data_IF_705238964403
#
_entry.id   IF_705238964403
#
_cell.length_a   1.000
_cell.length_b   1.000
_cell.length_c   1.000
_cell.angle_alpha   90.00
_cell.angle_beta   90.00
_cell.angle_gamma   90.00
#
_symmetry.space_group_name_H-M   'P 1'
#
loop_
_entity.id
_entity.type
_entity.pdbx_description
1 polymer ?
#
# COMPACT_ATOMS: atom_id res chain seq x y z
N UNK A 1 20.20 0.11 32.10
CA UNK A 1 21.00 1.50 31.39
C UNK A 1 19.70 1.83 30.48
N UNK A 2 19.65 3.02 30.32
CA UNK A 2 18.11 3.43 29.60
C UNK A 2 18.66 5.43 29.92
N UNK A 3 19.46 5.93 28.97
CA UNK A 3 19.47 7.09 29.20
C UNK A 3 18.36 8.12 28.19
N UNK A 4 17.55 8.17 28.74
CA UNK A 4 16.36 8.91 28.12
C UNK A 4 16.62 9.93 28.08
N UNK A 5 17.33 11.10 26.96
CA UNK A 5 17.56 12.31 27.06
C UNK A 5 16.27 12.97 26.93
N UNK A 6 15.62 13.37 27.82
CA UNK A 6 14.54 14.54 27.98
C UNK A 6 15.05 15.96 26.99
N UNK A 7 14.94 15.99 25.83
CA UNK A 7 14.81 17.49 25.10
C UNK A 7 13.73 18.22 25.60
N UNK A 8 14.25 19.28 26.76
CA UNK A 8 13.03 20.42 26.66
C UNK A 8 12.93 20.86 26.09
N UNK A 9 11.89 20.35 25.22
CA UNK A 9 10.95 21.80 24.57
C UNK A 9 10.48 22.97 25.14
N UNK A 10 11.51 23.93 25.62
CA UNK A 10 11.09 25.47 26.45
C UNK A 10 9.90 25.67 25.00
N UNK A 11 8.62 25.76 25.08
CA UNK A 11 7.45 25.95 24.79
C UNK A 11 7.04 27.66 25.63
N UNK A 12 8.02 28.79 24.98
CA UNK A 12 7.12 30.10 25.33
C UNK A 12 6.22 30.23 25.06
N UNK A 13 5.54 30.32 25.58
CA UNK A 13 4.54 31.08 25.22
C UNK A 13 4.11 32.48 25.14
N UNK A 14 4.80 32.91 24.21
CA UNK A 14 4.84 34.55 23.84
C UNK A 14 3.33 34.92 23.16
N UNK A 15 2.92 35.73 24.16
CA UNK A 15 1.87 36.55 23.10
C UNK A 15 2.23 37.16 22.36
N UNK A 16 2.07 36.96 21.06
CA UNK A 16 2.22 37.54 19.90
C UNK A 16 0.97 37.94 19.44
N UNK A 17 1.01 39.55 19.82
CA UNK A 17 0.01 40.24 19.23
C UNK A 17 0.19 39.93 17.36
N UNK A 18 0.01 40.39 16.54
CA UNK A 18 -0.29 40.33 15.16
C UNK A 18 0.34 41.31 14.59
N UNK A 19 1.63 41.28 14.27
CA UNK A 19 2.19 42.19 13.66
C UNK A 19 2.85 42.00 12.14
N UNK A 20 3.67 42.90 11.96
CA UNK A 20 4.14 43.56 10.65
C UNK A 20 5.89 42.63 10.61
N UNK A 21 6.02 41.92 9.65
CA UNK A 21 7.25 41.88 8.94
C UNK A 21 7.93 42.07 8.10
N UNK A 22 8.90 43.05 7.80
CA UNK A 22 9.66 43.06 6.61
C UNK A 22 10.72 42.70 6.30
N UNK A 23 11.13 42.02 5.49
CA UNK A 23 12.30 41.09 4.54
C UNK A 23 13.29 41.98 4.51
N UNK A 24 14.79 41.64 4.31
CA UNK A 24 15.53 42.62 3.57
C UNK A 24 15.27 42.80 1.96
N UNK A 25 15.08 42.51 1.87
CA UNK A 25 14.55 42.41 0.32
C UNK A 25 13.42 43.11 -0.15
N UNK A 26 12.98 43.80 0.74
CA UNK A 26 11.98 44.59 1.34
C UNK A 26 10.12 44.26 1.08
N UNK A 27 10.18 42.85 1.19
CA UNK A 27 8.91 42.22 0.93
C UNK A 27 7.97 42.04 3.13
N UNK A 28 6.83 42.83 2.65
CA UNK A 28 5.97 42.94 3.99
C UNK A 28 5.13 42.24 3.76
N UNK A 29 5.26 40.82 5.02
CA UNK A 29 3.91 40.49 5.52
C UNK A 29 3.00 40.79 6.57
N UNK A 30 1.90 41.22 6.55
CA UNK A 30 1.23 41.59 7.03
C UNK A 30 0.15 40.88 8.41
N UNK A 31 -0.03 41.80 9.46
CA UNK A 31 -0.27 40.49 9.93
C UNK A 31 -0.22 39.60 10.29
N UNK A 32 0.64 39.00 10.93
CA UNK A 32 1.23 37.74 11.03
C UNK A 32 0.98 37.18 12.71
N UNK A 33 1.15 35.65 12.35
CA UNK A 33 1.17 34.61 13.23
C UNK A 33 2.20 33.88 13.33
N UNK A 34 3.38 34.05 14.63
CA UNK A 34 4.31 33.31 14.36
C UNK A 34 3.83 32.02 15.04
N UNK A 35 3.81 31.02 13.99
CA UNK A 35 3.61 29.40 14.35
C UNK A 35 4.42 28.14 15.18
N UNK A 36 5.81 28.48 14.28
CA UNK A 36 6.68 27.81 15.04
C UNK A 36 8.10 28.53 14.90
N UNK A 37 9.08 28.30 16.13
CA UNK A 37 10.70 29.00 15.93
C UNK A 37 11.66 27.99 15.99
N UNK A 38 12.61 28.26 14.84
CA UNK A 38 13.78 27.25 14.63
C UNK A 38 15.31 27.71 14.92
N UNK A 39 16.22 27.13 14.84
CA UNK A 39 17.57 28.33 15.10
C UNK A 39 17.63 28.77 13.88
N UNK A 40 17.18 28.41 12.53
CA UNK A 40 17.53 28.85 11.20
C UNK A 40 16.07 30.27 11.09
N UNK A 41 15.42 30.51 11.81
CA UNK A 41 13.83 31.23 11.27
C UNK A 41 13.07 30.76 11.92
N UNK A 42 11.57 31.29 11.53
CA UNK A 42 10.34 31.04 11.99
C UNK A 42 9.22 30.84 10.87
N UNK A 43 8.33 30.03 11.26
CA UNK A 43 7.26 30.10 10.37
C UNK A 43 6.14 31.09 10.69
N UNK A 44 5.28 31.90 9.80
CA UNK A 44 4.49 32.85 9.80
C UNK A 44 3.00 32.01 9.17
N UNK A 45 2.15 32.14 9.76
CA UNK A 45 0.62 32.36 9.43
C UNK A 45 0.42 34.02 9.02
N UNK A 46 -0.05 33.96 7.84
CA UNK A 46 -0.72 35.27 7.25
C UNK A 46 -1.00 34.72 5.78
N UNK A 47 -2.13 36.44 5.65
CA UNK A 47 -3.56 36.32 4.76
C UNK A 47 -2.19 36.79 3.17
N UNK A 48 -2.15 36.34 2.67
CA UNK A 48 -2.12 36.85 1.11
C UNK A 48 -3.18 37.73 0.63
N UNK A 49 -2.47 38.73 -0.37
CA UNK A 49 -3.26 39.50 -1.17
C UNK A 49 -4.28 38.93 -2.23
N UNK A 50 -4.28 37.33 -1.95
CA UNK A 50 -5.10 36.64 -2.95
C UNK A 50 -5.95 36.26 -2.46
N UNK A 51 -6.04 36.19 -1.34
CA UNK A 51 -7.08 35.71 -0.08
C UNK A 51 -6.39 34.32 0.45
N UNK A 52 -7.33 33.64 1.44
CA UNK A 52 -6.77 32.80 2.37
C UNK A 52 -5.80 33.08 3.24
N UNK A 53 -5.51 32.01 3.92
CA UNK A 53 -4.37 31.73 4.67
C UNK A 53 -2.96 30.83 4.53
N UNK A 54 -2.14 31.43 4.31
CA UNK A 54 -0.27 31.33 3.75
C UNK A 54 0.14 30.30 5.33
N UNK A 55 0.90 29.90 5.27
CA UNK A 55 2.32 29.31 6.06
C UNK A 55 3.22 29.62 5.25
N UNK A 56 4.29 30.52 5.89
CA UNK A 56 5.55 30.85 4.96
C UNK A 56 6.91 30.50 6.03
N UNK A 57 7.87 29.57 6.20
CA UNK A 57 9.12 29.89 7.05
C UNK A 57 9.55 31.04 6.09
N UNK A 58 10.56 31.46 7.23
CA UNK A 58 11.05 33.24 7.14
C UNK A 58 12.84 32.61 7.70
N UNK A 59 13.93 32.98 7.25
CA UNK A 59 15.31 32.80 7.77
C UNK A 59 15.29 33.94 8.60
N UNK A 60 16.29 33.59 9.55
CA UNK A 60 16.49 34.99 10.05
C UNK A 60 17.79 35.48 9.34
N UNK A 61 18.47 35.14 8.54
CA UNK A 61 19.50 36.09 7.94
C UNK A 61 18.90 37.22 6.91
N UNK A 62 17.66 36.56 6.56
CA UNK A 62 16.79 37.56 5.75
C UNK A 62 16.13 38.53 6.31
N UNK A 63 16.86 38.73 7.51
CA UNK A 63 15.98 39.48 8.58
C UNK A 63 16.67 41.14 8.89
N UNK A 64 15.89 41.96 9.26
CA UNK A 64 16.49 42.97 9.81
C UNK A 64 17.08 42.48 11.30
N UNK A 65 18.35 43.58 11.98
CA UNK A 65 18.48 43.34 13.55
C UNK A 65 17.99 43.54 14.30
N UNK A 66 16.86 44.38 14.23
CA UNK A 66 16.00 44.07 14.95
C UNK A 66 15.35 42.95 15.61
N UNK A 67 14.90 42.40 14.77
CA UNK A 67 13.98 41.10 14.80
C UNK A 67 15.24 39.83 15.27
N UNK A 68 16.51 39.93 14.47
CA UNK A 68 17.10 39.05 14.48
C UNK A 68 17.65 39.19 16.20
N UNK A 69 17.87 40.41 16.97
CA UNK A 69 18.34 40.46 18.49
C UNK A 69 17.01 39.77 19.57
N UNK A 70 15.95 40.23 18.61
CA UNK A 70 14.84 39.75 19.30
C UNK A 70 14.13 38.66 19.35
N UNK A 71 14.89 37.52 18.46
CA UNK A 71 14.62 36.32 18.47
C UNK A 71 16.26 35.55 19.06
N UNK A 72 16.99 36.15 19.35
CA UNK A 72 18.57 35.12 20.03
C UNK A 72 19.28 34.79 18.62
N UNK A 73 19.20 35.57 17.62
CA UNK A 73 19.42 34.64 16.49
C UNK A 73 21.10 33.95 16.44
N UNK A 74 21.21 33.02 16.69
CA UNK A 74 23.09 32.61 16.39
C UNK A 74 22.99 32.28 15.06
N UNK A 75 23.97 32.79 14.13
CA UNK A 75 24.30 32.34 12.93
C UNK A 75 24.98 31.09 12.89
N UNK A 76 25.76 30.40 14.11
CA UNK A 76 26.37 29.18 13.83
C UNK A 76 25.35 28.31 14.21
N UNK A 77 24.81 28.32 15.25
CA UNK A 77 23.49 27.43 15.32
C UNK A 77 22.29 27.14 14.28
N UNK A 78 22.24 28.50 13.88
CA UNK A 78 20.89 28.28 12.65
C UNK A 78 22.41 27.40 11.44
N UNK A 79 23.15 27.36 10.97
CA UNK A 79 24.09 27.08 9.82
C UNK A 79 23.94 25.30 10.18
N UNK A 80 24.24 25.20 11.75
CA UNK A 80 24.68 23.65 12.40
C UNK A 80 22.82 22.73 12.27
N UNK A 81 21.91 23.86 12.58
CA UNK A 81 20.66 23.03 12.52
C UNK A 81 20.26 23.07 10.89
N UNK A 82 20.12 24.25 9.93
CA UNK A 82 20.14 23.91 8.62
C UNK A 82 20.89 22.42 8.03
N UNK A 83 22.41 22.48 8.47
CA UNK A 83 22.93 20.82 7.73
C UNK A 83 22.63 19.67 8.30
N UNK A 84 21.89 20.16 9.86
CA UNK A 84 21.12 18.88 10.58
C UNK A 84 19.92 18.48 9.32
N UNK A 85 19.14 19.30 9.14
CA UNK A 85 17.72 18.65 8.93
C UNK A 85 18.21 18.63 6.50
N UNK A 86 19.20 18.98 6.19
CA UNK A 86 19.26 19.09 4.90
C UNK A 86 19.57 17.27 4.45
N UNK A 87 20.39 16.99 5.67
CA UNK A 87 20.98 15.65 6.08
C UNK A 87 19.73 14.54 6.06
N UNK A 88 19.26 14.53 7.24
CA UNK A 88 17.98 14.06 7.35
C UNK A 88 16.96 14.01 6.07
N UNK A 89 16.57 15.07 5.11
CA UNK A 89 15.88 14.83 4.31
C UNK A 89 16.52 14.78 3.12
N UNK A 90 17.49 14.47 3.12
CA UNK A 90 18.47 13.49 2.09
C UNK A 90 18.12 12.26 2.24
N UNK A 91 18.26 11.78 3.98
CA UNK A 91 18.10 10.43 4.09
C UNK A 91 16.48 9.77 4.00
N UNK A 92 16.02 11.05 3.90
CA UNK A 92 14.76 10.68 4.19
C UNK A 92 13.97 10.34 2.24
N UNK A 93 14.66 11.31 1.63
CA UNK A 93 14.23 11.19 0.52
C UNK A 93 14.55 9.67 -0.16
N UNK A 94 16.27 9.42 -0.28
CA UNK A 94 16.84 8.02 -0.79
C UNK A 94 15.88 6.97 -0.17
N UNK A 95 14.93 7.05 1.20
CA UNK A 95 14.47 5.86 1.87
C UNK A 95 13.01 6.12 1.09
N UNK A 96 12.62 6.71 0.71
CA UNK A 96 11.32 7.38 0.13
C UNK A 96 11.92 6.15 -1.69
N UNK A 97 12.73 6.54 -1.91
CA UNK A 97 12.74 6.70 -3.61
C UNK A 97 13.25 5.11 -3.30
N UNK A 98 14.00 4.14 -2.26
CA UNK A 98 14.39 2.73 -2.03
C UNK A 98 13.28 2.41 -1.83
N UNK A 99 11.97 2.32 -1.44
CA UNK A 99 10.62 1.73 -0.66
C UNK A 99 9.77 2.02 -2.47
N UNK A 100 9.90 3.10 -3.11
CA UNK A 100 9.00 3.14 -4.26
C UNK A 100 9.60 2.08 -5.25
N UNK A 101 10.79 1.77 -5.06
CA UNK A 101 11.69 1.27 -6.43
C UNK A 101 11.09 -0.41 -5.71
N UNK A 102 11.04 -0.67 -4.12
CA UNK A 102 10.50 -1.80 -3.72
C UNK A 102 9.28 -2.39 -4.60
N UNK A 103 8.31 -1.28 -3.72
CA UNK A 103 7.08 -1.50 -4.42
C UNK A 103 6.93 -1.91 -5.43
N UNK A 104 6.94 -1.08 -6.67
CA UNK A 104 7.29 -1.39 -7.81
C UNK A 104 7.47 -3.10 -8.38
N UNK A 105 8.79 -3.24 -7.70
CA UNK A 105 9.61 -4.61 -8.03
C UNK A 105 8.60 -5.54 -7.47
N UNK A 106 8.05 -5.63 -6.72
CA UNK A 106 6.99 -6.44 -5.81
C UNK A 106 6.01 -6.26 -6.80
N UNK A 107 5.40 -5.16 -7.25
CA UNK A 107 3.83 -5.46 -7.82
C UNK A 107 3.90 -6.12 -8.90
N UNK A 108 5.29 -5.61 -10.08
CA UNK A 108 5.96 -6.37 -11.04
C UNK A 108 6.09 -7.91 -11.04
N UNK A 109 6.55 -8.60 -9.55
CA UNK A 109 6.44 -9.59 -9.25
C UNK A 109 5.35 -10.23 -9.05
N UNK A 110 4.12 -9.69 -8.42
CA UNK A 110 3.04 -9.81 -8.17
C UNK A 110 1.96 -10.26 -9.13
N UNK A 111 2.26 -9.25 -10.58
CA UNK A 111 1.51 -9.37 -12.03
C UNK A 111 2.35 -10.72 -12.73
N UNK A 112 3.44 -10.95 -12.70
CA UNK A 112 4.21 -11.59 -13.56
C UNK A 112 3.90 -12.95 -12.90
N UNK A 113 3.56 -12.93 -11.61
CA UNK A 113 2.63 -14.16 -11.20
C UNK A 113 1.57 -14.61 -10.86
N UNK A 114 0.78 -13.67 -11.50
CA UNK A 114 -0.37 -13.50 -11.19
C UNK A 114 -1.40 -13.93 -13.01
N UNK A 115 -0.41 -13.47 -13.74
CA UNK A 115 -0.72 -13.69 -15.52
C UNK A 115 0.03 -15.54 -15.97
N UNK A 116 1.08 -15.43 -14.95
CA UNK A 116 1.49 -16.83 -15.10
C UNK A 116 0.35 -18.04 -14.63
N UNK A 117 -0.05 -17.53 -13.30
CA UNK A 117 -1.16 -18.66 -13.02
C UNK A 117 -2.66 -18.18 -13.71
N UNK A 118 -2.73 -17.42 -14.36
CA UNK A 118 -4.11 -17.23 -15.42
C UNK A 118 -3.79 -17.86 -16.37
N UNK A 119 -2.73 -17.85 -16.89
CA UNK A 119 -2.43 -19.05 -17.83
C UNK A 119 -2.17 -20.15 -17.82
N UNK A 120 -1.97 -20.53 -16.98
CA UNK A 120 -2.06 -22.05 -16.44
C UNK A 120 -3.60 -22.34 -16.33
N UNK A 121 -4.27 -21.82 -15.60
CA UNK A 121 -5.53 -21.92 -14.90
C UNK A 121 -6.64 -22.08 -16.69
N UNK A 122 -6.19 -21.04 -17.21
CA UNK A 122 -7.30 -20.75 -18.53
C UNK A 122 -6.57 -21.96 -19.71
N UNK A 123 -5.44 -22.42 -19.74
CA UNK A 123 -4.97 -23.52 -20.27
C UNK A 123 -5.75 -24.76 -19.85
N UNK A 124 -5.21 -25.00 -18.65
CA UNK A 124 -6.17 -25.97 -18.15
C UNK A 124 -7.39 -26.33 -18.21
N UNK A 125 -8.41 -25.31 -18.25
CA UNK A 125 -9.78 -25.31 -18.10
C UNK A 125 -10.32 -26.63 -18.82
N UNK A 126 -10.99 -27.00 -18.63
CA UNK A 126 -12.65 -28.23 -19.27
C UNK A 126 -13.68 -27.86 -18.95
N UNK A 127 -14.04 -28.23 -20.63
CA UNK A 127 -15.86 -28.13 -20.17
C UNK A 127 -16.11 -29.26 -19.66
N UNK A 128 -17.55 -29.16 -18.71
CA UNK A 128 -18.15 -30.73 -18.53
C UNK A 128 -19.05 -30.27 -17.94
N UNK A 129 -19.45 -31.56 -17.47
CA UNK A 129 -21.19 -31.78 -17.26
C UNK A 129 -21.04 -32.70 -16.04
N UNK A 130 -21.29 -31.84 -14.93
CA UNK A 130 -21.30 -32.12 -13.27
C UNK A 130 -22.76 -32.80 -13.15
N UNK A 131 -22.74 -33.79 -12.10
CA UNK A 131 -23.57 -34.31 -11.60
C UNK A 131 -23.51 -34.25 -9.92
N UNK A 132 -23.94 -33.38 -9.21
CA UNK A 132 -23.69 -33.45 -8.04
C UNK A 132 -23.56 -34.86 -6.72
N UNK A 133 -23.00 -35.20 -6.10
CA UNK A 133 -22.67 -36.30 -5.15
C UNK A 133 -23.11 -35.90 -4.10
N UNK A 134 -22.26 -35.19 -3.14
CA UNK A 134 -22.71 -34.65 -1.94
C UNK A 134 -21.97 -33.32 -1.63
N UNK A 135 -22.61 -32.56 -0.81
CA UNK A 135 -22.53 -31.19 -0.28
C UNK A 135 -21.16 -30.86 0.31
N UNK A 136 -20.36 -30.49 0.38
CA UNK A 136 -19.05 -30.39 1.84
C UNK A 136 -18.99 -28.96 2.43
N UNK A 137 -18.45 -28.46 3.11
CA UNK A 137 -17.81 -27.45 3.88
C UNK A 137 -17.03 -26.64 2.60
N UNK A 138 -17.44 -25.59 1.89
CA UNK A 138 -16.67 -24.93 0.68
C UNK A 138 -16.68 -25.80 -0.48
N UNK A 139 -17.53 -26.37 -0.74
CA UNK A 139 -17.62 -27.50 -2.50
C UNK A 139 -18.07 -28.35 -2.12
N UNK A 140 -18.39 -29.15 -3.74
CA UNK A 140 -19.05 -29.88 -4.11
C UNK A 140 -18.32 -31.26 -4.52
N UNK A 141 -18.62 -32.35 -4.22
CA UNK A 141 -17.97 -34.05 -4.59
C UNK A 141 -18.83 -33.59 -6.06
N UNK A 142 -18.45 -33.93 -6.78
CA UNK A 142 -19.00 -34.46 -8.34
C UNK A 142 -18.84 -35.34 -9.19
N UNK A 143 -19.24 -35.91 -9.93
CA UNK A 143 -18.92 -36.85 -11.20
C UNK A 143 -18.91 -35.96 -12.39
N UNK A 144 -17.75 -35.51 -13.56
CA UNK A 144 -17.08 -35.27 -14.31
C UNK A 144 -17.09 -35.38 -15.24
N UNK A 145 -17.72 -35.36 -16.54
CA UNK A 145 -17.80 -36.10 -18.13
C UNK A 145 -17.52 -34.57 -19.00
N UNK A 146 -17.09 -34.77 -19.86
CA UNK A 146 -17.13 -33.99 -21.21
C UNK A 146 -18.70 -33.75 -22.02
N UNK A 147 -19.30 -33.02 -22.20
CA UNK A 147 -20.21 -32.74 -23.42
C UNK A 147 -20.40 -33.97 -24.16
N UNK A 148 -19.17 -34.48 -24.86
CA UNK A 148 -19.43 -35.38 -25.40
C UNK A 148 -18.71 -37.07 -25.48
N UNK A 149 -18.46 -36.94 -23.89
CA UNK A 149 -18.85 -38.54 -22.56
C UNK A 149 -19.25 -38.89 -23.54
N UNK A 150 -18.82 -40.78 -24.00
CA UNK A 150 -19.11 -41.71 -24.12
C UNK A 150 -18.79 -43.07 -22.65
N UNK A 151 -19.35 -44.07 -23.20
CA UNK A 151 -19.50 -44.77 -22.23
C UNK A 151 -17.55 -45.52 -21.91
N UNK A 152 -16.95 -45.14 -23.21
CA UNK A 152 -15.51 -45.15 -22.70
C UNK A 152 -14.40 -44.09 -22.59
N UNK A 153 -14.76 -43.06 -23.23
CA UNK A 153 -14.12 -41.64 -23.40
C UNK A 153 -14.89 -40.32 -23.08
N UNK A 154 -14.02 -39.68 -22.31
CA UNK A 154 -14.28 -38.22 -21.99
C UNK A 154 -15.06 -38.70 -20.63
N UNK A 155 -14.54 -39.73 -19.74
CA UNK A 155 -14.99 -39.61 -18.56
C UNK A 155 -14.14 -38.78 -17.53
N UNK A 156 -14.71 -37.60 -16.71
CA UNK A 156 -12.82 -37.45 -15.95
C UNK A 156 -13.04 -37.95 -14.68
N UNK A 157 -14.18 -38.55 -14.18
CA UNK A 157 -14.47 -39.10 -12.67
C UNK A 157 -14.97 -38.09 -11.94
N UNK A 158 -14.17 -38.51 -10.31
CA UNK A 158 -14.97 -37.85 -9.33
C UNK A 158 -13.93 -36.13 -9.02
N UNK A 159 -14.95 -35.57 -8.75
CA UNK A 159 -14.00 -33.97 -8.67
C UNK A 159 -14.42 -33.25 -7.65
N UNK A 160 -13.46 -32.70 -6.89
CA UNK A 160 -14.22 -31.43 -6.08
C UNK A 160 -13.98 -29.91 -6.48
N UNK A 161 -15.52 -29.63 -6.50
CA UNK A 161 -15.60 -28.26 -6.98
C UNK A 161 -16.00 -27.42 -6.05
N UNK A 162 -14.55 -25.95 -5.93
CA UNK A 162 -13.98 -25.23 -4.63
C UNK A 162 -15.46 -24.01 -4.98
N UNK A 163 -15.74 -23.34 -4.28
CA UNK A 163 -17.33 -22.06 -4.31
C UNK A 163 -18.30 -22.92 -4.84
N UNK A 164 -18.93 -24.29 -4.80
CA UNK A 164 -19.63 -24.60 -5.30
C UNK A 164 -20.61 -25.26 -4.83
N UNK A 165 -21.59 -25.36 -3.89
CA UNK A 165 -22.20 -25.49 -2.80
C UNK A 165 -23.05 -26.85 -2.92
N UNK A 166 -23.95 -26.62 -3.96
CA UNK A 166 -25.05 -27.52 -4.52
C UNK A 166 -25.42 -27.44 -5.91
N UNK A 167 -25.67 -28.32 -6.85
CA UNK A 167 -26.12 -28.16 -7.77
C UNK A 167 -27.97 -28.27 -8.13
N UNK A 168 -28.45 -27.43 -8.35
CA UNK A 168 -30.11 -27.64 -8.09
C UNK A 168 -30.47 -29.52 -8.20
N UNK A 169 -31.59 -29.29 -7.60
CA UNK A 169 -32.16 -31.16 -7.08
C UNK A 169 -32.27 -31.87 -8.63
N UNK A 170 -31.71 -32.60 -8.65
CA UNK A 170 -31.62 -33.49 -9.92
C UNK A 170 -31.35 -33.03 -11.18
N UNK A 171 -30.32 -31.79 -10.93
CA UNK A 171 -29.55 -31.22 -12.21
C UNK A 171 -28.52 -31.58 -12.29
N UNK A 172 -27.92 -31.22 -13.40
CA UNK A 172 -26.48 -31.33 -13.74
C UNK A 172 -26.27 -30.01 -14.44
N UNK A 173 -24.60 -29.55 -13.97
CA UNK A 173 -24.52 -28.21 -14.37
C UNK A 173 -23.23 -28.45 -15.40
N UNK A 174 -23.36 -27.40 -15.87
CA UNK A 174 -22.53 -27.77 -17.77
C UNK A 174 -21.98 -26.26 -17.73
N UNK A 175 -20.63 -26.22 -17.88
CA UNK A 175 -19.75 -25.36 -18.03
C UNK A 175 -18.54 -25.53 -17.75
N UNK A 176 -17.27 -24.40 -17.72
CA UNK A 176 -15.64 -24.53 -17.48
C UNK A 176 -15.04 -24.45 -16.31
N UNK A 177 -14.38 -25.91 -16.04
CA UNK A 177 -14.28 -25.96 -14.60
C UNK A 177 -12.45 -25.88 -14.92
N UNK A 178 -11.62 -25.02 -13.80
CA UNK A 178 -10.56 -24.72 -14.00
C UNK A 178 -9.81 -25.11 -12.49
N UNK A 179 -8.77 -25.80 -13.18
CA UNK A 179 -7.78 -26.66 -12.19
C UNK A 179 -7.05 -25.59 -10.65
N UNK A 180 -7.20 -26.37 -9.49
CA UNK A 180 -6.13 -25.58 -8.51
C UNK A 180 -5.33 -26.08 -8.56
N UNK A 181 -4.62 -27.30 -9.11
CA UNK A 181 -3.45 -27.60 -9.10
C UNK A 181 -3.48 -27.95 -7.23
N UNK A 182 -4.45 -28.58 -6.72
CA UNK A 182 -4.61 -28.86 -5.20
C UNK A 182 -5.48 -30.40 -5.30
N UNK A 183 -5.93 -31.20 -4.09
CA UNK A 183 -6.47 -32.38 -3.99
C UNK A 183 -7.16 -32.35 -2.42
N UNK A 184 -8.05 -32.42 -2.82
CA UNK A 184 -9.27 -32.06 -1.54
C UNK A 184 -9.99 -33.59 -1.28
N UNK A 185 -10.11 -34.43 -0.29
CA UNK A 185 -10.92 -35.44 0.10
C UNK A 185 -10.05 -36.69 -0.78
N UNK A 186 -9.08 -36.15 -1.18
CA UNK A 186 -8.39 -37.37 -2.53
C UNK A 186 -8.67 -37.34 -3.76
N UNK A 187 -9.71 -36.04 -3.80
CA UNK A 187 -10.19 -35.97 -5.28
C UNK A 187 -9.26 -35.00 -5.96
N UNK A 188 -8.97 -34.79 -7.22
CA UNK A 188 -8.38 -33.55 -7.35
C UNK A 188 -9.61 -32.25 -7.61
N UNK A 189 -9.07 -30.99 -7.37
CA UNK A 189 -9.87 -29.57 -7.14
C UNK A 189 -9.98 -28.75 -8.18
N UNK A 190 -11.00 -28.45 -8.47
CA UNK A 190 -11.35 -27.15 -9.71
C UNK A 190 -12.36 -26.43 -8.72
N UNK A 191 -12.09 -25.23 -9.40
CA UNK A 191 -13.35 -23.91 -9.44
C UNK A 191 -14.08 -23.66 -10.49
N UNK A 192 -15.06 -23.56 -10.31
CA UNK A 192 -16.27 -22.63 -11.92
C UNK A 192 -15.58 -21.37 -12.08
N UNK A 193 -14.65 -20.42 -11.43
CA UNK A 193 -13.98 -19.09 -11.34
C UNK A 193 -12.65 -19.27 -11.93
N UNK A 194 -12.25 -18.88 -13.51
CA UNK A 194 -10.78 -18.24 -13.40
C UNK A 194 -9.91 -17.64 -12.45
N UNK A 195 -10.64 -16.89 -11.72
CA UNK A 195 -9.69 -15.90 -10.55
C UNK A 195 -9.70 -17.03 -9.32
N UNK A 196 -10.65 -17.90 -9.04
CA UNK A 196 -10.63 -18.42 -7.64
C UNK A 196 -9.47 -19.49 -7.97
N UNK A 197 -9.09 -20.28 -8.95
CA UNK A 197 -8.34 -20.77 -9.55
C UNK A 197 -7.09 -20.12 -9.40
N UNK A 198 -6.45 -19.35 -9.99
CA UNK A 198 -5.67 -18.58 -9.86
C UNK A 198 -4.71 -18.28 -8.09
N UNK A 199 -5.71 -17.26 -7.06
CA UNK A 199 -6.19 -17.34 -6.15
C UNK A 199 -5.50 -18.64 -5.20
N UNK A 200 -6.08 -19.56 -5.25
CA UNK A 200 -5.66 -20.82 -4.89
C UNK A 200 -4.33 -21.55 -5.33
N UNK A 201 -4.05 -21.37 -6.73
CA UNK A 201 -2.66 -21.72 -6.62
C UNK A 201 -1.62 -21.05 -6.91
N UNK A 202 -1.93 -19.66 -6.03
CA UNK A 202 -0.87 -18.66 -5.90
C UNK A 202 -0.27 -19.00 -4.36
N UNK A 203 -1.46 -19.30 -3.58
CA UNK A 203 -1.24 -19.81 -2.17
C UNK A 203 -0.52 -20.84 -1.94
N UNK A 204 -1.09 -22.17 -2.59
CA UNK A 204 -0.49 -23.00 -2.85
C UNK A 204 1.16 -23.40 -2.79
N UNK A 205 1.55 -22.25 -3.85
CA UNK A 205 2.75 -22.21 -4.15
C UNK A 205 3.47 -21.29 -3.30
N UNK A 206 2.78 -20.45 -2.58
CA UNK A 206 3.80 -19.34 -1.42
C UNK A 206 4.14 -20.62 -0.28
N UNK A 207 2.67 -21.81 0.09
CA UNK A 207 2.25 -22.27 0.94
C UNK A 207 3.85 -23.53 0.66
N UNK A 208 4.09 -24.19 -0.49
CA UNK A 208 5.32 -24.65 -0.75
C UNK A 208 6.77 -24.32 -0.71
N UNK A 209 6.56 -22.87 -1.12
CA UNK A 209 8.02 -22.31 -0.52
C UNK A 209 8.26 -22.01 0.81
N UNK A 210 6.64 -21.89 2.08
CA UNK A 210 7.71 -22.07 3.16
C UNK A 210 7.76 -23.08 3.67
N UNK A 211 7.46 -24.54 2.97
CA UNK A 211 7.89 -25.59 3.89
C UNK A 211 9.33 -26.14 3.42
N UNK A 212 9.86 -25.53 2.44
CA UNK A 212 11.42 -25.60 2.10
C UNK A 212 12.78 -25.34 2.62
#
# INVERSE_FOLDING_TARGET
MKVSVLCAVLFIAATLSARDITTLDGKTYKNVQISSVTPAGFDICYAPDKGGVAIKEIFFKDLPESIRKEFNYNPQKAEAFTKKVDRITQMRDEEVAKEYQQTMAQEAKQEARHDKYEAIAYAGKINVILNGILPSNHGLIAWAKTPNATVTTGTIGKVFIIGLDTVPNGGSWAGYIYPTKTTASGFPCYTITLEQAIIIMEENATLKKAKK
#
